data_IF_015250417029
#
_entry.id   IF_015250417029
#
_cell.length_a   1.000
_cell.length_b   1.000
_cell.length_c   1.000
_cell.angle_alpha   90.00
_cell.angle_beta   90.00
_cell.angle_gamma   90.00
#
_symmetry.space_group_name_H-M   'P 1'
#
loop_
_entity.id
_entity.type
_entity.pdbx_description
1 polymer ?
#
# COMPACT_ATOMS: atom_id res chain seq x y z
N UNK A 1 -26.32 23.34 -52.55
CA UNK A 1 -27.59 22.83 -52.35
C UNK A 1 -27.27 21.34 -51.06
N UNK A 2 -27.37 21.06 -50.26
CA UNK A 2 -26.70 19.57 -49.79
C UNK A 2 -27.76 18.63 -49.67
N UNK A 3 -27.65 17.51 -49.77
CA UNK A 3 -28.73 16.22 -49.40
C UNK A 3 -28.22 15.99 -47.85
N UNK A 4 -29.08 16.42 -47.39
CA UNK A 4 -29.49 16.07 -45.59
C UNK A 4 -29.88 14.18 -45.65
N UNK A 5 -28.85 13.82 -45.14
CA UNK A 5 -29.09 12.63 -43.97
C UNK A 5 -28.77 12.58 -42.79
N UNK A 6 -30.37 12.52 -41.98
CA UNK A 6 -30.13 12.73 -40.47
C UNK A 6 -29.72 10.76 -40.32
N UNK A 7 -28.35 11.23 -39.63
CA UNK A 7 -27.95 9.76 -38.71
C UNK A 7 -27.51 10.11 -36.86
N UNK A 8 -28.54 10.41 -36.49
CA UNK A 8 -28.54 10.19 -34.87
C UNK A 8 -27.65 9.79 -33.97
N UNK A 9 -27.14 11.07 -33.33
CA UNK A 9 -26.63 11.79 -32.53
C UNK A 9 -26.66 10.12 -31.44
N UNK A 10 -25.89 9.19 -30.91
CA UNK A 10 -25.81 8.51 -30.08
C UNK A 10 -25.01 8.91 -28.82
N UNK A 11 -25.76 9.34 -27.44
CA UNK A 11 -24.50 10.05 -26.52
C UNK A 11 -24.29 8.35 -26.07
N UNK A 12 -22.90 9.07 -26.14
CA UNK A 12 -22.08 7.63 -25.39
C UNK A 12 -22.55 7.52 -24.16
N UNK A 13 -23.04 5.82 -23.94
CA UNK A 13 -23.92 5.64 -22.48
C UNK A 13 -23.54 5.96 -21.33
N UNK A 14 -23.77 6.40 -20.30
CA UNK A 14 -23.19 5.87 -18.87
C UNK A 14 -24.15 3.69 -19.07
N UNK A 15 -22.56 3.92 -19.11
CA UNK A 15 -22.56 1.85 -19.12
C UNK A 15 -21.65 1.29 -19.96
N UNK A 16 -20.37 1.59 -18.76
CA UNK A 16 -18.93 0.76 -18.20
C UNK A 16 -19.56 -0.11 -17.42
N UNK A 17 -19.82 -0.91 -16.95
CA UNK A 17 -19.82 -2.11 -16.14
C UNK A 17 -18.36 -2.11 -15.46
N UNK A 18 -18.41 -1.98 -14.36
CA UNK A 18 -17.45 -2.01 -13.21
C UNK A 18 -16.32 -3.22 -13.86
N UNK A 19 -16.58 -4.16 -14.45
CA UNK A 19 -16.27 -5.05 -15.05
C UNK A 19 -15.29 -4.58 -16.29
N UNK A 20 -15.23 -4.00 -16.80
CA UNK A 20 -14.89 -3.54 -17.97
C UNK A 20 -13.34 -3.05 -17.92
N UNK A 21 -13.31 -1.77 -17.00
CA UNK A 21 -12.25 -1.30 -16.38
C UNK A 21 -11.21 -2.53 -16.07
N UNK A 22 -11.83 -3.63 -16.05
CA UNK A 22 -10.65 -4.55 -14.96
C UNK A 22 -9.80 -5.29 -15.61
N UNK A 23 -9.44 -4.79 -17.03
CA UNK A 23 -8.66 -5.74 -18.31
C UNK A 23 -7.86 -5.43 -18.80
N UNK A 24 -7.22 -4.48 -18.61
CA UNK A 24 -5.77 -3.69 -18.63
C UNK A 24 -5.03 -3.69 -17.79
N UNK A 25 -4.89 -4.71 -16.21
CA UNK A 25 -3.78 -4.62 -15.55
C UNK A 25 -3.41 -6.43 -16.45
N UNK A 26 -1.93 -5.86 -16.91
CA UNK A 26 -0.88 -6.43 -17.08
C UNK A 26 -1.18 -7.64 -15.82
N UNK A 27 -1.37 -8.90 -16.50
CA UNK A 27 -1.33 -10.42 -16.26
C UNK A 27 0.38 -11.00 -15.81
N UNK A 28 0.96 -10.01 -15.01
CA UNK A 28 2.04 -10.68 -13.93
C UNK A 28 0.93 -11.05 -13.06
N UNK A 29 1.18 -12.61 -12.94
CA UNK A 29 0.49 -12.70 -11.26
C UNK A 29 1.67 -12.93 -10.42
N UNK A 30 1.95 -11.47 -10.06
CA UNK A 30 2.86 -11.67 -8.69
C UNK A 30 2.82 -13.11 -7.73
N UNK A 31 3.68 -13.32 -8.10
CA UNK A 31 3.79 -14.55 -7.24
C UNK A 31 4.01 -14.57 -5.78
N UNK A 32 2.78 -14.99 -5.08
CA UNK A 32 2.86 -14.61 -3.53
C UNK A 32 4.28 -14.97 -2.77
N UNK A 33 5.40 -13.95 -2.55
CA UNK A 33 6.51 -14.00 -1.67
C UNK A 33 6.38 -14.00 0.01
N UNK A 34 6.89 -15.50 0.04
CA UNK A 34 7.10 -15.24 1.88
C UNK A 34 7.13 -14.87 2.63
N UNK A 35 6.55 -14.16 3.83
CA UNK A 35 7.08 -13.46 4.75
C UNK A 35 8.27 -12.84 5.10
N UNK A 36 8.86 -13.98 5.80
CA UNK A 36 10.73 -13.77 5.78
C UNK A 36 11.64 -13.02 4.90
N UNK A 37 10.93 -13.55 3.28
CA UNK A 37 11.49 -13.16 2.30
C UNK A 37 11.73 -11.84 2.23
N UNK A 38 9.50 -11.28 2.41
CA UNK A 38 9.57 -9.70 2.05
C UNK A 38 10.36 -9.08 3.28
N UNK A 39 10.28 -9.68 4.54
CA UNK A 39 10.89 -8.82 5.73
C UNK A 39 12.42 -8.62 5.03
N UNK A 40 13.10 -10.02 5.02
CA UNK A 40 14.34 -9.40 4.03
C UNK A 40 14.68 -8.36 2.88
N UNK A 41 13.77 -8.44 2.24
CA UNK A 41 13.19 -7.51 1.01
C UNK A 41 13.57 -6.05 1.80
N UNK A 42 12.39 -5.66 2.55
CA UNK A 42 12.24 -4.48 3.36
C UNK A 42 13.24 -3.59 4.17
N UNK A 43 14.06 -4.76 4.67
CA UNK A 43 15.34 -4.59 5.62
C UNK A 43 16.13 -3.95 5.02
N UNK A 44 16.46 -4.49 3.22
CA UNK A 44 17.80 -4.70 2.62
C UNK A 44 17.76 -3.40 1.97
N UNK A 45 16.32 -3.10 1.27
CA UNK A 45 15.79 -1.75 0.59
C UNK A 45 16.77 -0.75 1.78
N UNK A 46 17.41 0.05 0.37
CA UNK A 46 17.75 1.56 0.77
C UNK A 46 16.70 2.24 0.80
N UNK A 47 15.44 2.63 1.44
CA UNK A 47 15.14 3.77 1.16
C UNK A 47 14.98 4.95 2.09
N UNK A 48 15.32 5.81 1.48
CA UNK A 48 15.39 7.24 2.41
C UNK A 48 13.92 7.28 3.34
N UNK A 49 14.55 6.54 4.58
CA UNK A 49 12.93 7.63 5.33
C UNK A 49 13.69 8.77 5.73
N UNK A 50 14.65 9.77 6.11
CA UNK A 50 14.42 11.29 6.19
C UNK A 50 13.24 11.83 5.40
N UNK A 51 12.38 11.44 4.33
CA UNK A 51 11.61 12.19 3.69
C UNK A 51 10.11 11.71 4.28
N UNK A 52 9.85 10.52 4.69
CA UNK A 52 8.69 10.23 5.46
C UNK A 52 8.16 11.33 6.85
N UNK A 53 6.48 11.98 6.50
CA UNK A 53 6.20 12.62 7.30
C UNK A 53 4.91 12.36 7.69
N UNK A 54 4.47 10.92 7.05
CA UNK A 54 3.26 10.50 7.79
C UNK A 54 3.34 8.90 7.59
N UNK A 55 2.95 8.32 8.80
CA UNK A 55 3.14 7.02 8.71
C UNK A 55 1.86 6.51 8.75
N UNK A 56 1.00 4.98 7.90
CA UNK A 56 0.18 4.45 8.02
C UNK A 56 0.95 2.72 8.46
N UNK A 57 -0.09 2.30 9.82
CA UNK A 57 -0.31 0.93 9.50
C UNK A 57 -1.76 0.36 10.00
N UNK A 58 -1.45 -0.55 9.48
CA UNK A 58 -2.41 -1.58 9.31
C UNK A 58 -2.10 -3.51 10.33
N UNK A 59 -2.95 -4.07 11.02
CA UNK A 59 -2.86 -4.92 12.02
C UNK A 59 -4.05 -6.48 11.32
N UNK A 60 -3.30 -7.00 10.92
CA UNK A 60 -4.28 -8.18 10.00
C UNK A 60 -3.19 -9.51 10.37
N UNK A 61 -4.55 -10.65 10.57
CA UNK A 61 -4.08 -12.12 11.32
C UNK A 61 -3.83 -12.78 9.83
N UNK A 62 -2.68 -13.79 10.30
CA UNK A 62 -2.31 -14.40 9.04
C UNK A 62 -3.37 -15.67 8.88
N UNK A 63 -4.17 -15.88 9.97
CA UNK A 63 -4.55 -17.21 10.93
C UNK A 63 -5.88 -16.77 11.08
N UNK A 64 -6.76 -16.98 10.83
CA UNK A 64 -8.20 -16.47 12.14
C UNK A 64 -7.88 -16.23 13.50
N UNK A 65 -7.53 -15.12 14.09
CA UNK A 65 -6.89 -14.82 15.45
C UNK A 65 -6.14 -15.44 15.77
N UNK A 66 -5.46 -15.65 14.91
CA UNK A 66 -3.99 -15.97 15.13
C UNK A 66 -2.75 -15.28 14.62
N UNK A 67 -1.58 -15.50 14.52
CA UNK A 67 -0.26 -14.90 13.60
C UNK A 67 -0.22 -13.55 13.23
N UNK A 68 -0.54 -12.69 14.07
CA UNK A 68 -0.89 -11.17 13.31
C UNK A 68 0.35 -11.11 12.89
N UNK A 69 0.35 -9.76 11.75
CA UNK A 69 1.20 -8.93 11.14
C UNK A 69 0.89 -7.68 11.31
N UNK A 70 2.02 -6.58 12.08
CA UNK A 70 1.68 -5.20 11.89
C UNK A 70 2.22 -4.65 10.31
N UNK A 71 1.67 -4.10 9.27
CA UNK A 71 2.22 -3.60 8.05
C UNK A 71 2.76 -2.06 8.46
N UNK A 72 3.59 -1.52 8.24
CA UNK A 72 3.87 -0.11 8.26
C UNK A 72 4.27 0.08 7.34
N UNK A 73 3.27 1.68 6.94
CA UNK A 73 3.52 1.87 5.17
C UNK A 73 3.92 3.55 5.07
N UNK A 74 4.74 4.02 4.43
CA UNK A 74 4.82 5.60 4.08
C UNK A 74 3.28 6.44 3.61
N UNK A 75 2.68 6.82 4.65
CA UNK A 75 1.49 7.50 4.16
C UNK A 75 1.35 8.52 3.27
N UNK A 76 2.47 8.86 2.68
CA UNK A 76 2.77 9.84 1.38
C UNK A 76 2.44 9.14 0.09
N UNK A 77 3.85 8.30 0.23
CA UNK A 77 4.11 7.45 -1.27
C UNK A 77 3.22 6.27 -1.25
N UNK A 78 3.15 5.41 -0.42
CA UNK A 78 2.30 4.26 -0.22
C UNK A 78 3.21 3.19 0.13
N UNK A 79 4.98 3.33 0.02
CA UNK A 79 5.76 2.51 -0.13
C UNK A 79 5.85 1.72 1.46
N UNK A 80 5.95 0.48 1.58
CA UNK A 80 6.10 -0.61 2.59
C UNK A 80 7.53 -0.10 3.22
N UNK A 81 7.31 0.39 4.51
CA UNK A 81 8.61 0.65 5.18
C UNK A 81 9.11 -0.69 6.31
N UNK A 82 7.88 -0.95 7.03
CA UNK A 82 8.29 -2.48 7.52
C UNK A 82 7.39 -3.31 7.65
N UNK A 83 7.51 -4.13 8.07
CA UNK A 83 6.62 -5.50 8.63
C UNK A 83 6.94 -6.12 9.48
N UNK A 84 6.46 -5.92 11.01
CA UNK A 84 6.57 -6.77 12.21
C UNK A 84 5.66 -8.05 13.01
N UNK A 85 6.11 -9.08 13.01
CA UNK A 85 5.41 -10.27 13.31
C UNK A 85 4.94 -9.84 15.02
N UNK A 86 3.51 -9.77 14.80
CA UNK A 86 2.56 -9.64 15.75
C UNK A 86 1.75 -8.28 15.82
N UNK A 87 1.03 -7.80 16.98
CA UNK A 87 0.12 -6.61 17.12
C UNK A 87 0.20 -6.23 18.08
N UNK A 88 -0.33 -4.88 18.55
CA UNK A 88 0.07 -3.66 19.06
C UNK A 88 0.97 -2.96 19.80
N UNK A 89 1.27 -2.44 21.14
CA UNK A 89 2.44 -1.41 21.47
C UNK A 89 3.58 -2.75 20.80
N UNK A 90 4.04 -3.79 21.22
CA UNK A 90 5.37 -4.49 21.05
C UNK A 90 5.96 -4.40 19.25
N UNK A 91 4.75 -4.57 18.39
CA UNK A 91 4.94 -4.11 17.23
C UNK A 91 5.52 -2.82 16.83
N UNK A 92 4.85 -1.98 17.33
CA UNK A 92 5.29 -0.56 16.97
C UNK A 92 6.59 -0.41 17.82
N UNK A 93 6.53 -0.97 19.13
CA UNK A 93 8.30 -0.56 19.64
C UNK A 93 9.39 -1.62 18.83
N UNK A 94 9.26 -2.16 18.16
CA UNK A 94 10.16 -2.80 17.44
C UNK A 94 10.19 -2.21 15.95
N UNK A 95 9.25 -1.73 15.51
CA UNK A 95 9.28 -0.58 14.29
C UNK A 95 9.89 0.61 14.63
N UNK A 96 9.61 1.22 15.80
CA UNK A 96 10.39 2.81 16.43
C UNK A 96 11.76 2.10 16.06
N UNK A 97 12.72 1.31 16.90
CA UNK A 97 13.66 0.76 17.27
C UNK A 97 14.32 0.56 15.27
N UNK A 98 13.83 0.17 14.70
CA UNK A 98 14.47 0.06 13.13
C UNK A 98 14.41 1.37 12.71
N UNK A 99 13.45 1.99 12.68
CA UNK A 99 12.89 3.35 12.22
C UNK A 99 13.96 4.31 12.57
N UNK A 100 14.15 4.50 13.95
CA UNK A 100 15.69 5.48 14.34
C UNK A 100 16.76 5.03 14.25
N UNK A 101 17.27 3.34 13.84
CA UNK A 101 18.15 3.22 13.48
C UNK A 101 18.79 3.33 11.66
N UNK A 102 17.21 3.45 10.99
CA UNK A 102 17.38 4.07 9.40
C UNK A 102 17.29 5.18 9.47
N UNK A 103 17.21 6.42 10.52
CA UNK A 103 17.34 7.73 10.60
C UNK A 103 15.67 8.36 10.55
N UNK A 104 14.89 7.83 10.94
CA UNK A 104 13.35 8.47 11.06
C UNK A 104 13.26 8.87 12.36
N UNK A 105 13.70 10.13 12.45
CA UNK A 105 13.66 10.57 13.97
C UNK A 105 11.84 11.32 14.14
N UNK A 106 11.26 11.03 15.74
CA UNK A 106 9.94 10.84 15.45
C UNK A 106 9.33 12.69 15.37
N UNK A 107 10.09 13.69 15.77
CA UNK A 107 10.00 14.92 15.09
C UNK A 107 9.66 15.61 14.13
N UNK A 108 9.95 14.83 13.10
CA UNK A 108 9.85 14.65 11.78
C UNK A 108 8.34 14.40 11.00
N UNK A 109 7.65 13.50 12.02
CA UNK A 109 6.24 13.11 12.06
C UNK A 109 5.39 13.97 12.11
N UNK A 110 4.15 14.24 11.38
CA UNK A 110 3.71 14.88 11.46
C UNK A 110 2.11 14.30 11.73
N UNK A 111 1.96 12.94 11.26
CA UNK A 111 0.71 12.38 11.19
C UNK A 111 1.13 10.73 11.44
N UNK A 112 0.16 10.14 11.68
CA UNK A 112 0.07 8.64 12.27
C UNK A 112 -1.44 8.26 12.26
N UNK A 113 -1.51 7.04 11.04
CA UNK A 113 -2.55 6.61 10.79
C UNK A 113 -2.84 5.17 11.11
N UNK A 114 -3.90 4.48 11.65
CA UNK A 114 -4.26 3.17 12.55
C UNK A 114 -5.96 3.11 11.39
N UNK A 115 -5.42 1.64 10.97
CA UNK A 115 -7.69 0.61 11.02
C UNK A 115 -7.44 -0.05 12.23
#
# INVERSE_FOLDING_TARGET
MPEESLALETAPGFGVSSAERSAERNSEEEELIPLDTLQGQVAVEEQAWAGVRVINFDETSRKKGHDYVTNFINGQTGELLDVQVGKGAKAVEAFVKKALAKGLGPLQIEEVNID
#
